data_IF_420065605671
#
_entry.id   IF_420065605671
#
_cell.length_a   1.000
_cell.length_b   1.000
_cell.length_c   1.000
_cell.angle_alpha   90.00
_cell.angle_beta   90.00
_cell.angle_gamma   90.00
#
_symmetry.space_group_name_H-M   'P 1'
#
loop_
_entity.id
_entity.type
_entity.pdbx_description
1 polymer ?
#
# COMPACT_ATOMS: atom_id res chain seq x y z
N UNK A 1 11.39 -28.91 -11.98
CA UNK A 1 11.85 -28.31 -10.83
C UNK A 1 12.79 -27.11 -11.04
N UNK A 2 13.45 -27.12 -12.23
CA UNK A 2 14.48 -26.10 -12.19
C UNK A 2 14.08 -24.88 -12.72
N UNK A 3 12.82 -25.23 -13.73
CA UNK A 3 12.44 -23.93 -14.13
C UNK A 3 11.68 -22.81 -13.12
N UNK A 4 10.81 -24.02 -12.20
CA UNK A 4 10.07 -23.09 -10.93
C UNK A 4 11.05 -22.28 -10.05
N UNK A 5 12.14 -23.13 -9.80
CA UNK A 5 13.49 -22.61 -8.92
C UNK A 5 13.93 -20.99 -9.72
N UNK A 6 13.56 -21.04 -10.92
CA UNK A 6 14.28 -19.80 -11.58
C UNK A 6 13.15 -18.88 -11.75
N UNK A 7 11.87 -18.82 -12.03
CA UNK A 7 10.88 -18.00 -11.49
C UNK A 7 11.24 -17.63 -10.37
N UNK A 8 11.00 -18.00 -9.01
CA UNK A 8 10.94 -17.74 -8.22
C UNK A 8 12.23 -16.82 -7.77
N UNK A 9 13.24 -17.11 -8.32
CA UNK A 9 14.54 -16.30 -8.02
C UNK A 9 14.42 -15.08 -9.08
N UNK A 10 14.08 -14.90 -9.98
CA UNK A 10 13.61 -13.63 -10.44
C UNK A 10 12.42 -13.14 -10.35
N UNK A 11 11.26 -13.67 -9.18
CA UNK A 11 10.55 -12.66 -8.69
C UNK A 11 11.42 -12.19 -7.38
N UNK A 12 12.01 -12.78 -6.89
CA UNK A 12 12.53 -12.32 -5.65
C UNK A 12 13.49 -11.30 -5.44
N UNK A 13 14.48 -11.21 -6.66
CA UNK A 13 14.84 -10.17 -7.57
C UNK A 13 14.44 -8.88 -7.81
N UNK A 14 12.73 -8.76 -8.17
CA UNK A 14 12.06 -7.35 -8.47
C UNK A 14 11.58 -6.98 -7.08
N UNK A 15 11.46 -7.98 -6.36
CA UNK A 15 11.32 -7.16 -4.93
C UNK A 15 11.96 -5.96 -4.09
N UNK A 16 13.23 -6.00 -4.51
CA UNK A 16 14.64 -5.11 -3.85
C UNK A 16 14.32 -3.75 -4.71
N UNK A 17 13.72 -3.52 -5.72
CA UNK A 17 13.48 -2.27 -6.25
C UNK A 17 12.43 -1.67 -5.73
N UNK A 18 11.61 -1.34 -4.42
CA UNK A 18 10.81 -0.88 -3.74
C UNK A 18 11.73 -0.07 -2.35
N UNK A 19 13.10 -0.09 -2.62
CA UNK A 19 13.73 0.52 -1.57
C UNK A 19 13.55 2.29 -2.05
N UNK A 20 13.16 3.16 -1.67
CA UNK A 20 13.21 4.57 -1.70
C UNK A 20 14.64 4.88 -1.75
N UNK A 21 15.03 6.31 -2.47
CA UNK A 21 16.26 6.95 -3.18
C UNK A 21 17.03 6.91 -1.36
N UNK A 22 18.65 6.22 -1.47
CA UNK A 22 19.27 6.25 0.11
C UNK A 22 20.42 6.78 -0.03
N UNK A 23 21.16 7.28 0.66
CA UNK A 23 21.96 8.04 0.87
C UNK A 23 23.37 7.78 0.11
N UNK A 24 23.85 6.30 0.10
CA UNK A 24 24.49 5.80 -0.45
C UNK A 24 24.19 5.86 -2.79
N UNK A 25 22.91 5.87 -2.51
CA UNK A 25 22.48 6.05 -4.00
C UNK A 25 23.03 7.19 -4.64
N UNK A 26 22.40 8.76 -3.64
CA UNK A 26 22.98 9.82 -3.94
C UNK A 26 24.72 10.33 -4.07
N UNK A 27 25.04 9.59 -2.80
CA UNK A 27 26.57 9.71 -2.93
C UNK A 27 27.31 8.82 -5.13
N UNK A 28 26.43 8.05 -4.80
CA UNK A 28 27.20 7.37 -6.41
C UNK A 28 26.88 8.36 -6.97
N UNK A 29 25.95 9.12 -7.06
CA UNK A 29 25.15 10.14 -7.89
C UNK A 29 25.82 11.28 -8.08
N UNK A 30 26.72 11.73 -7.12
CA UNK A 30 27.94 12.47 -6.91
C UNK A 30 27.34 13.76 -6.19
N UNK A 31 26.43 13.47 -5.37
CA UNK A 31 25.55 14.70 -4.28
C UNK A 31 26.38 14.68 -3.18
N UNK A 32 26.65 15.94 -2.75
CA UNK A 32 27.20 16.63 -1.62
C UNK A 32 26.55 16.32 -0.66
N UNK A 33 27.01 16.15 0.88
CA UNK A 33 26.64 16.62 2.50
C UNK A 33 25.09 16.87 1.71
N UNK A 34 24.93 18.43 1.63
CA UNK A 34 24.70 19.57 1.59
C UNK A 34 22.92 18.98 0.79
N UNK A 35 23.37 18.44 -0.23
CA UNK A 35 21.78 18.09 -1.06
C UNK A 35 21.46 16.77 -0.26
N UNK A 36 22.06 15.66 0.21
CA UNK A 36 21.54 14.90 1.12
C UNK A 36 20.53 14.90 2.07
N UNK A 37 21.40 15.96 3.23
CA UNK A 37 20.50 17.07 3.86
C UNK A 37 19.28 17.63 3.54
N UNK A 38 19.03 18.28 2.55
CA UNK A 38 18.56 18.72 2.02
C UNK A 38 17.51 17.54 1.77
N UNK A 39 17.59 16.97 0.61
CA UNK A 39 17.02 15.44 0.35
C UNK A 39 16.13 15.19 0.99
N UNK A 40 16.63 14.47 2.58
CA UNK A 40 15.84 14.33 3.67
C UNK A 40 14.69 14.73 4.24
N UNK A 41 15.02 16.35 4.43
CA UNK A 41 14.46 17.10 4.98
C UNK A 41 12.85 17.75 4.07
N UNK A 42 13.32 17.71 2.64
CA UNK A 42 12.07 17.73 1.63
C UNK A 42 11.62 16.49 1.51
N UNK A 43 12.02 15.16 1.60
CA UNK A 43 11.17 13.80 1.93
C UNK A 43 10.38 13.96 2.77
N UNK A 44 10.50 14.47 4.02
CA UNK A 44 9.47 14.29 5.07
C UNK A 44 8.56 15.16 4.72
N UNK A 45 9.09 16.59 4.65
CA UNK A 45 8.01 17.68 3.95
C UNK A 45 7.16 17.21 3.37
N UNK A 46 7.54 16.70 2.08
CA UNK A 46 7.03 16.44 0.64
C UNK A 46 5.17 14.80 1.39
N UNK A 47 6.23 14.08 2.16
CA UNK A 47 4.90 13.01 2.60
C UNK A 47 4.04 14.02 3.44
N UNK A 48 4.55 14.92 4.95
CA UNK A 48 3.75 15.27 5.52
C UNK A 48 2.39 16.40 4.44
N UNK A 49 2.96 17.04 3.58
CA UNK A 49 2.01 17.60 2.54
C UNK A 49 1.01 16.63 1.59
N UNK A 50 1.36 15.85 1.12
CA UNK A 50 0.90 14.77 0.93
C UNK A 50 0.01 13.64 1.81
N UNK A 51 -0.55 14.65 2.99
CA UNK A 51 -1.54 13.95 3.69
C UNK A 51 -0.98 13.22 4.92
N UNK A 52 0.70 12.72 5.57
CA UNK A 52 1.07 11.80 6.02
C UNK A 52 1.22 12.99 7.69
N UNK A 53 0.28 12.38 8.28
CA UNK A 53 0.08 12.86 9.44
C UNK A 53 1.01 12.56 10.96
N UNK A 54 1.87 11.60 10.73
CA UNK A 54 3.18 11.10 11.17
C UNK A 54 4.23 11.45 10.97
N UNK A 55 4.45 12.58 9.97
CA UNK A 55 5.10 13.21 9.10
C UNK A 55 5.24 14.82 9.93
N UNK A 56 6.64 15.10 9.50
CA UNK A 56 7.41 16.39 9.69
C UNK A 56 7.50 17.59 8.54
N UNK A 57 6.74 18.72 8.64
CA UNK A 57 7.18 19.61 7.80
C UNK A 57 8.98 20.20 7.88
N UNK A 58 9.58 19.96 7.12
CA UNK A 58 11.27 20.13 7.96
C UNK A 58 11.93 21.28 6.84
N UNK A 59 12.18 22.40 7.04
CA UNK A 59 12.89 23.09 5.91
C UNK A 59 14.02 24.28 6.98
N UNK A 60 15.39 23.91 6.60
CA UNK A 60 15.90 25.36 7.24
C UNK A 60 16.17 25.98 6.00
N UNK A 61 15.34 27.43 6.21
CA UNK A 61 14.89 28.30 5.59
C UNK A 61 16.12 29.14 5.25
N UNK A 62 17.37 29.23 6.22
CA UNK A 62 18.86 29.92 5.91
C UNK A 62 19.39 29.62 4.61
N UNK A 63 19.62 28.26 5.16
CA UNK A 63 20.41 27.15 3.95
C UNK A 63 19.48 27.29 2.50
N UNK A 64 18.71 26.98 2.61
CA UNK A 64 17.37 26.81 1.54
C UNK A 64 17.66 28.44 1.04
N UNK A 65 18.17 29.51 1.71
CA UNK A 65 18.15 30.71 0.49
C UNK A 65 19.51 30.92 0.51
N UNK A 66 20.40 30.41 1.06
CA UNK A 66 21.57 30.47 0.45
C UNK A 66 22.58 29.41 0.00
N UNK A 67 21.86 28.15 0.49
CA UNK A 67 22.88 27.01 0.19
C UNK A 67 22.26 26.45 -1.29
N UNK A 68 22.95 26.13 -2.46
CA UNK A 68 21.60 26.07 -3.67
C UNK A 68 21.85 24.24 -3.68
N UNK A 69 22.92 23.61 -2.96
CA UNK A 69 22.60 22.27 -3.12
C UNK A 69 21.85 21.61 -2.04
N UNK A 70 21.93 22.35 -0.77
CA UNK A 70 20.70 21.99 -0.15
C UNK A 70 18.88 22.20 -0.46
N UNK A 71 19.35 23.62 -1.03
CA UNK A 71 17.74 23.96 -2.12
C UNK A 71 17.07 22.55 -2.46
N UNK A 72 18.40 22.36 -3.72
CA UNK A 72 18.01 21.45 -4.95
C UNK A 72 17.83 19.67 -4.39
N UNK A 73 18.43 19.77 -2.89
CA UNK A 73 18.23 18.46 -2.72
C UNK A 73 16.72 18.22 -2.14
N UNK A 74 16.52 19.31 -1.42
CA UNK A 74 15.37 19.70 -0.58
C UNK A 74 13.95 19.34 -2.05
N UNK A 75 13.88 20.60 -2.87
CA UNK A 75 13.08 20.24 -3.87
C UNK A 75 12.84 18.87 -4.26
N UNK A 76 14.05 18.27 -4.64
CA UNK A 76 14.21 16.65 -5.24
C UNK A 76 13.40 16.12 -3.83
N UNK A 77 13.62 16.08 -2.89
CA UNK A 77 13.17 15.09 -1.95
C UNK A 77 11.47 15.47 -1.44
N UNK A 78 11.66 16.57 -1.72
CA UNK A 78 10.09 16.95 -1.54
C UNK A 78 9.07 16.11 -2.50
N UNK A 79 9.36 16.19 -3.57
CA UNK A 79 8.70 15.52 -5.37
C UNK A 79 8.61 14.14 -4.70
N UNK A 80 9.98 13.21 -3.95
CA UNK A 80 9.87 11.92 -4.29
C UNK A 80 9.27 11.76 -2.83
N UNK A 81 9.15 12.41 -1.73
CA UNK A 81 8.24 12.35 -0.45
C UNK A 81 6.94 12.36 -1.06
N UNK A 82 6.70 13.27 -1.50
CA UNK A 82 5.11 13.10 -2.00
C UNK A 82 4.83 12.37 -2.77
N UNK A 83 5.49 11.46 -3.99
CA UNK A 83 5.14 10.45 -4.89
C UNK A 83 4.75 9.24 -3.79
N UNK A 84 5.89 8.83 -2.52
CA UNK A 84 5.57 8.06 -2.00
C UNK A 84 4.55 7.81 -0.98
N UNK A 85 4.17 8.56 -0.75
CA UNK A 85 2.92 8.91 -0.21
C UNK A 85 1.30 8.97 -0.79
N UNK A 86 1.44 9.24 -1.97
CA UNK A 86 0.48 9.06 -2.98
C UNK A 86 0.79 7.30 -2.82
N UNK A 87 1.44 6.56 -3.87
CA UNK A 87 1.93 5.29 -3.43
C UNK A 87 1.08 3.96 -2.45
N UNK A 88 1.79 5.00 -1.13
CA UNK A 88 1.27 3.92 0.32
C UNK A 88 0.05 3.71 0.51
N UNK A 89 -0.51 5.36 0.08
CA UNK A 89 -2.23 5.63 0.11
C UNK A 89 -3.02 4.59 -1.09
N UNK A 90 -2.40 4.35 -2.24
CA UNK A 90 -2.80 3.78 -3.16
C UNK A 90 -2.73 2.62 -3.09
N UNK A 91 -1.82 1.78 -2.63
CA UNK A 91 -1.24 0.23 -2.36
C UNK A 91 -2.44 0.63 -0.97
N UNK A 92 -2.51 0.85 0.45
CA UNK A 92 -3.39 0.83 1.72
C UNK A 92 -5.20 0.79 0.55
N UNK A 93 -5.09 1.35 -0.18
CA UNK A 93 -6.71 1.42 -0.56
C UNK A 93 -7.23 -0.07 -1.33
N UNK A 94 -6.01 0.23 -1.91
CA UNK A 94 -6.39 -1.21 -3.06
C UNK A 94 -6.12 -2.69 -1.84
N UNK A 95 -5.35 -2.72 -1.09
CA UNK A 95 -5.58 -3.61 0.20
C UNK A 95 -6.91 -3.59 1.16
N UNK A 96 -7.32 -2.83 0.98
CA UNK A 96 -8.46 -2.74 1.80
C UNK A 96 -9.60 -2.95 1.21
N UNK A 97 -9.89 -2.51 -0.26
CA UNK A 97 -10.38 -3.25 -1.38
C UNK A 97 -10.46 -4.70 -1.68
N UNK A 98 -9.38 -5.29 -1.41
CA UNK A 98 -9.56 -6.60 -1.38
C UNK A 98 -9.77 -7.25 -0.58
N UNK A 99 -9.41 -6.86 0.61
CA UNK A 99 -10.16 -7.15 1.92
C UNK A 99 -11.89 -7.29 2.01
N UNK A 100 -11.90 -5.96 1.91
CA UNK A 100 -13.69 -5.88 1.81
C UNK A 100 -14.56 -6.77 0.63
N UNK A 101 -13.94 -6.90 -0.36
CA UNK A 101 -14.53 -7.86 -1.49
C UNK A 101 -14.45 -9.29 -0.93
N UNK A 102 -13.54 -9.48 -0.25
CA UNK A 102 -13.56 -10.96 0.52
C UNK A 102 -14.21 -11.27 1.53
N UNK A 103 -14.89 -10.17 2.00
CA UNK A 103 -15.45 -10.46 3.41
C UNK A 103 -17.11 -10.72 2.62
N UNK A 104 -17.19 -9.31 1.59
CA UNK A 104 -18.78 -9.54 0.68
C UNK A 104 -19.09 -10.99 0.05
N UNK A 105 -17.69 -11.59 -0.53
CA UNK A 105 -18.07 -13.35 -0.93
C UNK A 105 -18.17 -13.59 0.13
N UNK A 106 -17.66 -13.93 1.34
CA UNK A 106 -18.20 -14.59 2.36
C UNK A 106 -19.66 -14.60 2.97
N UNK A 107 -20.06 -12.98 3.25
CA UNK A 107 -21.70 -12.99 3.40
C UNK A 107 -22.40 -13.29 2.39
N UNK A 108 -22.01 -13.58 1.01
CA UNK A 108 -22.83 -13.63 0.04
C UNK A 108 -23.10 -15.08 -0.09
N UNK A 109 -21.98 -15.43 0.03
CA UNK A 109 -22.06 -17.35 0.05
C UNK A 109 -22.84 -17.96 1.64
N UNK A 110 -23.23 -17.01 2.84
CA UNK A 110 -23.92 -17.44 3.56
C UNK A 110 -24.88 -16.81 3.40
N UNK A 111 -25.61 -15.85 2.93
CA UNK A 111 -26.96 -15.67 2.72
C UNK A 111 -27.21 -15.72 1.09
N UNK A 112 -27.00 -17.05 0.66
CA UNK A 112 -27.51 -17.68 -0.62
C UNK A 112 -28.83 -17.88 -0.57
N UNK A 113 -30.02 -17.15 -0.91
CA UNK A 113 -31.38 -17.99 -0.87
C UNK A 113 -31.39 -19.33 -1.06
N UNK A 114 -31.08 -19.59 -2.02
CA UNK A 114 -31.34 -21.03 -2.21
C UNK A 114 -30.43 -22.10 -1.54
N UNK A 115 -29.68 -21.88 -0.75
CA UNK A 115 -28.82 -22.71 0.26
C UNK A 115 -29.37 -22.59 1.94
N UNK A 116 -30.65 -21.13 2.13
CA UNK A 116 -31.21 -21.01 3.14
C UNK A 116 -32.44 -21.70 3.00
N UNK A 117 -33.06 -21.75 2.06
CA UNK A 117 -33.87 -22.51 1.43
C UNK A 117 -33.87 -24.24 1.41
N UNK A 118 -32.66 -24.52 1.05
CA UNK A 118 -32.52 -25.89 1.38
C UNK A 118 -32.00 -26.40 2.33
N UNK A 119 -31.45 -25.42 3.05
CA UNK A 119 -30.79 -25.86 5.08
C UNK A 119 -33.00 -26.04 5.66
N UNK A 120 -33.92 -25.05 5.19
CA UNK A 120 -34.99 -25.07 5.91
C UNK A 120 -35.99 -25.70 5.87
N UNK A 121 -35.62 -26.73 4.32
CA UNK A 121 -36.48 -27.53 4.08
C UNK A 121 -35.62 -28.96 4.50
N UNK A 122 -34.66 -29.08 5.63
CA UNK A 122 -34.20 -30.35 5.49
C UNK A 122 -34.75 -30.63 7.50
N UNK A 123 -35.27 -30.12 7.81
CA UNK A 123 -35.91 -29.89 8.86
C UNK A 123 -37.53 -29.94 9.07
N UNK A 124 -38.18 -30.05 7.69
CA UNK A 124 -39.39 -30.15 7.78
C UNK A 124 -40.07 -31.33 7.56
N UNK A 125 -40.39 -31.75 9.05
CA UNK A 125 -40.69 -33.76 8.88
C UNK A 125 -41.64 -33.71 7.90
N UNK A 126 -41.41 -34.23 6.79
CA UNK A 126 -42.31 -34.61 5.54
C UNK A 126 -43.46 -35.74 6.05
N UNK A 127 -43.31 -36.25 7.19
CA UNK A 127 -44.63 -37.80 7.65
C UNK A 127 -45.56 -36.31 8.23
N UNK A 128 -45.65 -35.80 8.76
CA UNK A 128 -46.52 -34.73 9.38
C UNK A 128 -47.60 -33.96 8.12
N UNK A 129 -46.84 -33.56 6.90
CA UNK A 129 -47.71 -33.54 5.82
C UNK A 129 -48.47 -34.21 5.32
N UNK A 130 -48.32 -35.24 5.24
CA UNK A 130 -49.17 -36.57 4.56
C UNK A 130 -50.11 -36.87 5.58
N UNK A 131 -49.96 -36.34 7.04
CA UNK A 131 -51.39 -36.67 7.86
C UNK A 131 -52.48 -35.55 7.73
N UNK A 132 -51.96 -34.35 6.55
CA UNK A 132 -53.12 -33.35 6.39
C UNK A 132 -53.85 -33.74 5.24
N UNK A 133 -53.57 -34.71 4.42
CA UNK A 133 -54.12 -35.30 3.25
C UNK A 133 -55.54 -35.99 3.03
N UNK A 134 -55.66 -36.25 4.23
CA UNK A 134 -57.12 -37.95 5.20
C UNK A 134 -58.32 -36.58 4.96
#
# INVERSE_FOLDING_TARGET
MTRLRKICLLACTMILAACGTTDATLQQEGHGQSYITGFHDGRHSGMKEAGNNFEQYIIDTERFASDADYKAGWLAGEAEGKKLQEQAVAAGNAAAGAYGAHQIGKETDKNDPEKIARDALKDVDTDTLKSLEK
#
